data_IF_407242220688
#
_entry.id   IF_407242220688
#
_cell.length_a   1.000
_cell.length_b   1.000
_cell.length_c   1.000
_cell.angle_alpha   90.00
_cell.angle_beta   90.00
_cell.angle_gamma   90.00
#
_symmetry.space_group_name_H-M   'P 1'
#
loop_
_entity.id
_entity.type
_entity.pdbx_description
1 polymer ?
#
# COMPACT_ATOMS: atom_id res chain seq x y z
N UNK A 1 14.25 26.64 12.73
CA UNK A 1 13.39 26.13 11.27
C UNK A 1 11.94 25.67 12.09
N UNK A 2 10.68 26.17 11.87
CA UNK A 2 10.21 25.66 12.85
C UNK A 2 8.93 24.05 12.30
N UNK A 3 8.85 23.35 12.83
CA UNK A 3 8.51 21.88 11.94
C UNK A 3 7.24 22.15 11.40
N UNK A 4 6.46 23.68 11.90
CA UNK A 4 5.25 24.29 11.17
C UNK A 4 5.36 24.57 9.75
N UNK A 5 6.48 25.02 9.73
CA UNK A 5 6.79 26.02 8.35
C UNK A 5 7.04 24.71 7.26
N UNK A 6 7.95 23.79 7.94
CA UNK A 6 7.83 22.34 7.21
C UNK A 6 6.56 21.82 6.33
N UNK A 7 6.04 21.89 7.52
CA UNK A 7 4.47 20.60 7.00
C UNK A 7 3.55 21.75 5.69
N UNK A 8 3.64 23.44 5.89
CA UNK A 8 2.90 24.08 5.61
C UNK A 8 3.62 23.97 3.91
N UNK A 9 4.81 23.78 3.71
CA UNK A 9 5.60 23.72 2.60
C UNK A 9 5.08 22.04 1.94
N UNK A 10 5.02 20.89 2.58
CA UNK A 10 4.80 19.85 2.04
C UNK A 10 2.95 19.51 1.80
N UNK A 11 2.33 20.36 2.46
CA UNK A 11 0.99 20.42 2.12
C UNK A 11 0.53 21.09 0.55
N UNK A 12 1.61 22.35 0.59
CA UNK A 12 1.60 23.12 -0.42
C UNK A 12 2.01 22.50 -1.43
N UNK A 13 2.57 21.45 -1.66
CA UNK A 13 3.25 20.70 -2.68
C UNK A 13 2.73 19.83 -3.32
N UNK A 14 1.75 18.70 -2.27
CA UNK A 14 0.91 18.03 -1.91
C UNK A 14 -0.39 18.79 -3.28
N UNK A 15 -0.88 19.81 -3.02
CA UNK A 15 -2.04 20.39 -2.95
C UNK A 15 -1.59 20.92 -4.42
N UNK A 16 -0.74 21.25 -5.04
CA UNK A 16 -0.10 21.60 -6.48
C UNK A 16 -0.18 19.87 -7.14
N UNK A 17 0.10 18.68 -6.45
CA UNK A 17 0.23 17.56 -7.17
C UNK A 17 -1.29 17.19 -7.68
N UNK A 18 -2.27 17.56 -7.10
CA UNK A 18 -3.68 16.91 -6.68
C UNK A 18 -4.31 17.99 -7.75
N UNK A 19 -3.68 19.28 -7.66
CA UNK A 19 -4.17 20.13 -8.72
C UNK A 19 -3.63 19.82 -10.25
N UNK A 20 -2.42 19.75 -10.51
CA UNK A 20 -1.99 19.17 -11.59
C UNK A 20 -2.76 17.76 -11.95
N UNK A 21 -2.85 16.85 -11.35
CA UNK A 21 -3.64 15.49 -11.85
C UNK A 21 -5.33 16.07 -11.88
N UNK A 22 -5.49 17.09 -11.59
CA UNK A 22 -6.77 17.25 -11.81
C UNK A 22 -7.07 18.10 -13.12
N UNK A 23 -6.15 18.63 -13.32
CA UNK A 23 -6.41 19.15 -14.86
C UNK A 23 -6.22 18.37 -16.01
N UNK A 24 -5.83 17.19 -16.19
CA UNK A 24 -5.16 15.78 -16.75
C UNK A 24 -6.71 15.14 -16.37
N UNK A 25 -6.85 14.92 -15.38
CA UNK A 25 -8.28 13.90 -15.10
C UNK A 25 -8.71 14.17 -14.25
N UNK A 26 -10.46 13.51 -14.32
CA UNK A 26 -11.46 13.47 -13.20
C UNK A 26 -10.48 12.87 -11.65
N UNK A 27 -11.08 14.25 -10.99
CA UNK A 27 -10.02 13.50 -9.91
C UNK A 27 -10.71 12.41 -9.19
N UNK A 28 -12.48 12.39 -9.41
CA UNK A 28 -13.53 11.15 -8.91
C UNK A 28 -13.01 9.81 -9.63
N UNK A 29 -12.42 9.50 -11.15
CA UNK A 29 -11.84 8.55 -11.31
C UNK A 29 -11.06 8.02 -10.86
N UNK A 30 -9.57 9.19 -10.18
CA UNK A 30 -8.31 8.53 -9.64
C UNK A 30 -9.17 7.84 -8.06
N UNK A 31 -9.77 8.42 -7.45
CA UNK A 31 -10.28 7.94 -6.01
C UNK A 31 -11.27 6.80 -6.00
N UNK A 32 -12.01 6.43 -7.32
CA UNK A 32 -12.42 5.42 -7.80
C UNK A 32 -11.87 4.42 -7.72
N UNK A 33 -10.49 4.54 -8.39
CA UNK A 33 -9.21 3.88 -9.40
C UNK A 33 -8.96 2.78 -7.50
N UNK A 34 -8.64 4.03 -6.60
CA UNK A 34 -8.37 3.53 -5.35
C UNK A 34 -8.83 3.25 -4.68
N UNK A 35 -10.90 3.10 -4.49
CA UNK A 35 -11.30 2.30 -3.90
C UNK A 35 -11.42 0.95 -4.10
N UNK A 36 -11.22 0.69 -5.89
CA UNK A 36 -11.62 -0.44 -6.23
C UNK A 36 -10.40 -1.60 -5.42
N UNK A 37 -8.71 -0.88 -6.14
CA UNK A 37 -8.05 -1.80 -5.23
C UNK A 37 -8.08 -2.17 -3.72
N UNK A 38 -8.46 -1.01 -3.16
CA UNK A 38 -8.67 -1.00 -1.59
C UNK A 38 -9.55 -2.31 -1.26
N UNK A 39 -10.55 -2.26 -1.91
CA UNK A 39 -11.95 -3.08 -1.87
C UNK A 39 -11.27 -4.49 -2.14
N UNK A 40 -10.80 -4.57 -3.00
CA UNK A 40 -10.43 -5.83 -3.84
C UNK A 40 -9.31 -6.50 -2.86
N UNK A 41 -8.71 -5.74 -1.81
CA UNK A 41 -8.09 -6.19 -0.92
C UNK A 41 -8.91 -7.10 0.00
N UNK A 42 -9.84 -6.38 0.49
CA UNK A 42 -11.11 -6.67 1.26
C UNK A 42 -12.41 -7.95 0.85
N UNK A 43 -12.15 -8.01 -0.71
CA UNK A 43 -12.47 -9.29 -1.05
C UNK A 43 -11.49 -10.76 -0.72
N UNK A 44 -10.41 -10.23 -0.96
CA UNK A 44 -9.21 -11.24 -0.50
C UNK A 44 -9.52 -11.77 0.32
N UNK A 45 -9.03 -10.53 1.53
CA UNK A 45 -9.04 -11.08 2.92
C UNK A 45 -10.93 -11.82 2.95
N UNK A 46 -11.78 -11.31 2.41
CA UNK A 46 -13.18 -12.20 2.57
C UNK A 46 -13.62 -13.69 2.12
N UNK A 47 -12.61 -13.84 0.59
CA UNK A 47 -13.18 -15.03 0.33
C UNK A 47 -11.75 -16.04 0.64
N UNK A 48 -10.60 -15.90 1.36
CA UNK A 48 -9.66 -16.48 2.34
C UNK A 48 -10.41 -17.25 2.89
N UNK A 49 -11.33 -16.31 3.84
CA UNK A 49 -12.25 -16.72 4.91
C UNK A 49 -13.54 -17.99 4.86
N UNK A 50 -14.25 -17.50 3.80
CA UNK A 50 -15.34 -18.40 3.34
C UNK A 50 -14.52 -19.61 2.29
N UNK A 51 -13.28 -19.48 2.09
CA UNK A 51 -12.91 -20.83 1.15
C UNK A 51 -11.42 -21.73 1.85
N UNK A 52 -11.64 -21.22 3.16
CA UNK A 52 -11.07 -22.07 3.54
C UNK A 52 -9.23 -21.99 4.44
N UNK A 53 -9.36 -20.59 3.60
CA UNK A 53 -7.60 -20.04 4.02
C UNK A 53 -7.79 -19.17 5.16
N UNK A 54 -8.81 -18.98 5.79
CA UNK A 54 -8.58 -18.30 7.17
C UNK A 54 -7.97 -18.47 8.11
N UNK A 55 -8.09 -17.46 9.01
CA UNK A 55 -7.34 -17.65 9.74
C UNK A 55 -7.94 -19.03 11.23
N UNK A 56 -7.64 -20.05 11.91
CA UNK A 56 -8.09 -21.06 12.49
C UNK A 56 -8.37 -20.54 14.28
N UNK A 57 -7.39 -19.24 14.41
CA UNK A 57 -7.47 -19.51 15.69
C UNK A 57 -8.34 -17.86 15.81
N UNK A 58 -9.36 -17.48 17.18
CA UNK A 58 -9.98 -16.57 16.75
C UNK A 58 -9.60 -15.04 16.88
N UNK A 59 -8.49 -15.19 17.60
CA UNK A 59 -7.10 -14.05 17.00
C UNK A 59 -7.31 -13.43 16.33
N UNK A 60 -6.33 -14.15 15.36
CA UNK A 60 -5.63 -13.94 14.33
C UNK A 60 -7.02 -13.96 13.12
N UNK A 61 -8.66 -14.55 13.21
CA UNK A 61 -9.87 -14.30 12.30
C UNK A 61 -10.24 -12.83 12.77
N UNK A 62 -10.30 -12.81 14.20
CA UNK A 62 -10.69 -11.54 14.16
C UNK A 62 -9.59 -9.91 13.61
N UNK A 63 -8.54 -10.60 13.41
CA UNK A 63 -7.44 -9.66 12.37
C UNK A 63 -7.85 -9.61 11.55
N UNK A 64 -8.11 -10.41 10.96
CA UNK A 64 -8.49 -11.45 9.13
C UNK A 64 -9.70 -10.41 8.67
N UNK A 65 -10.97 -10.49 9.91
CA UNK A 65 -12.23 -9.47 9.22
C UNK A 65 -11.62 -8.34 9.73
N UNK A 66 -11.42 -7.81 10.02
CA UNK A 66 -10.71 -6.35 11.01
C UNK A 66 -10.31 -5.85 10.12
N UNK A 67 -9.34 -6.22 9.03
CA UNK A 67 -8.79 -5.82 8.02
C UNK A 67 -9.78 -5.64 6.90
N UNK A 68 -10.69 -6.80 6.88
CA UNK A 68 -11.39 -7.04 5.58
C UNK A 68 -12.23 -5.30 5.54
N UNK A 69 -12.87 -5.62 6.79
CA UNK A 69 -13.97 -4.79 7.21
C UNK A 69 -13.15 -3.08 6.87
N UNK A 70 -11.74 -2.39 7.71
CA UNK A 70 -11.00 -1.92 7.36
C UNK A 70 -10.74 -1.39 6.14
N UNK A 71 -10.75 -2.29 5.08
CA UNK A 71 -10.29 -2.07 3.69
C UNK A 71 -11.78 -1.96 2.75
N UNK A 72 -12.94 -2.21 3.41
CA UNK A 72 -13.95 -1.84 2.73
C UNK A 72 -14.32 -0.28 3.28
N UNK A 73 -14.10 -0.31 4.24
CA UNK A 73 -14.41 1.24 4.91
C UNK A 73 -13.50 2.64 4.21
N UNK A 74 -12.51 2.21 3.84
CA UNK A 74 -11.53 2.63 3.06
C UNK A 74 -11.85 3.04 1.98
N UNK A 75 -12.50 1.99 1.43
CA UNK A 75 -12.71 2.38 0.16
C UNK A 75 -13.94 2.97 -0.21
N UNK A 76 -15.18 2.27 0.98
CA UNK A 76 -16.10 3.39 0.74
C UNK A 76 -16.23 5.31 1.20
N UNK A 77 -15.20 5.24 1.93
CA UNK A 77 -14.43 6.29 2.43
C UNK A 77 -14.53 7.29 1.71
N UNK A 78 -12.99 6.85 0.63
CA UNK A 78 -12.40 6.52 -0.82
C UNK A 78 -13.44 7.23 -1.94
N UNK A 79 -14.53 7.07 -1.98
CA UNK A 79 -15.60 7.11 -2.89
C UNK A 79 -17.15 8.41 -2.57
N UNK A 80 -17.00 8.29 -1.80
CA UNK A 80 -17.92 9.47 -0.78
C UNK A 80 -17.29 10.90 -0.43
N UNK A 81 -16.13 10.77 0.42
CA UNK A 81 -15.60 11.99 0.49
C UNK A 81 -14.66 12.41 -0.37
N UNK A 82 -14.27 14.19 -0.23
CA UNK A 82 -13.69 14.92 -1.42
C UNK A 82 -12.25 13.90 -1.07
N UNK A 83 -10.64 14.71 -2.16
CA UNK A 83 -9.65 14.16 -1.71
C UNK A 83 -8.98 14.82 -0.55
N UNK A 84 -8.61 13.67 -0.27
CA UNK A 84 -7.96 13.55 1.50
C UNK A 84 -6.53 14.93 1.24
N UNK A 85 -6.74 15.32 2.50
CA UNK A 85 -5.83 16.35 3.15
C UNK A 85 -4.20 15.09 3.04
N UNK A 86 -2.82 15.77 2.88
CA UNK A 86 -1.65 15.19 3.25
C UNK A 86 -1.33 13.89 4.14
N UNK A 87 -1.82 14.75 5.38
CA UNK A 87 -1.61 13.66 6.73
C UNK A 87 -2.62 12.65 6.61
N UNK A 88 -3.97 12.63 5.77
CA UNK A 88 -4.61 11.70 5.90
C UNK A 88 -4.27 10.96 5.04
N UNK A 89 -4.12 11.26 3.90
CA UNK A 89 -3.51 10.35 2.77
C UNK A 89 -2.42 9.43 3.16
N UNK A 90 -1.51 10.42 3.59
CA UNK A 90 -0.26 9.13 4.32
C UNK A 90 -1.00 7.89 5.71
N UNK A 91 -1.81 8.87 6.14
CA UNK A 91 -2.25 8.39 7.44
C UNK A 91 -3.35 6.20 6.54
N UNK A 92 -3.85 6.70 5.88
CA UNK A 92 -4.55 5.82 5.01
C UNK A 92 -3.97 4.55 4.37
N UNK A 93 -2.19 5.40 4.05
CA UNK A 93 -1.18 4.44 3.05
C UNK A 93 -0.72 3.39 4.31
N UNK A 94 0.06 4.30 5.35
CA UNK A 94 0.43 2.88 6.42
C UNK A 94 -0.53 2.47 7.45
N UNK A 95 -1.74 2.74 7.85
CA UNK A 95 -2.64 1.58 7.62
C UNK A 95 -3.11 0.79 7.08
N UNK A 96 -3.13 0.90 5.24
CA UNK A 96 -3.18 0.08 4.31
C UNK A 96 -2.34 -1.09 4.54
N UNK A 97 -0.58 -0.41 4.43
CA UNK A 97 -0.01 -1.27 4.87
C UNK A 97 0.29 -2.19 5.88
N UNK A 98 0.05 -2.10 6.86
CA UNK A 98 -0.19 -2.59 8.14
C UNK A 98 -2.01 -3.71 7.94
N UNK A 99 -2.33 -3.36 7.35
CA UNK A 99 -3.80 -3.90 7.19
C UNK A 99 -3.97 -5.04 6.28
N UNK A 100 -2.80 -4.97 4.90
CA UNK A 100 -2.40 -5.89 4.15
C UNK A 100 -1.61 -6.57 4.70
N UNK A 101 -0.49 -6.53 5.56
CA UNK A 101 0.47 -7.62 5.95
C UNK A 101 -0.63 -8.18 7.17
N UNK A 102 -0.91 -7.43 8.15
CA UNK A 102 -2.04 -8.32 9.38
C UNK A 102 -2.63 -9.49 8.48
N UNK A 103 -3.52 -8.77 6.99
CA UNK A 103 -4.50 -10.00 6.90
C UNK A 103 -3.82 -10.84 6.10
N UNK A 104 -2.47 -10.97 5.46
CA UNK A 104 -1.32 -11.86 5.09
C UNK A 104 -0.93 -12.97 6.17
N UNK A 105 -0.06 -12.48 6.96
CA UNK A 105 0.10 -12.74 8.31
C UNK A 105 -1.00 -13.91 9.13
N UNK A 106 -1.97 -13.26 9.07
CA UNK A 106 -3.20 -14.29 9.87
C UNK A 106 -3.70 -15.08 8.90
N UNK A 107 -4.05 -14.96 7.98
CA UNK A 107 -4.35 -16.53 6.73
C UNK A 107 -3.97 -17.67 6.82
N UNK A 108 -4.79 -18.87 6.95
CA UNK A 108 -3.77 -19.66 6.85
C UNK A 108 -3.28 -20.41 5.07
N UNK A 109 -3.24 -19.78 4.54
CA UNK A 109 -2.48 -19.92 2.65
C UNK A 109 -1.33 -20.26 2.71
N UNK A 110 -1.22 -20.97 1.50
CA UNK A 110 -0.41 -21.43 0.19
C UNK A 110 1.02 -20.62 0.43
N UNK A 111 1.95 -20.45 0.89
CA UNK A 111 3.19 -19.45 0.55
C UNK A 111 3.58 -18.69 -1.06
N UNK A 112 2.93 -19.49 -2.17
CA UNK A 112 2.93 -18.80 -3.16
C UNK A 112 1.68 -17.78 -3.24
N UNK A 113 0.28 -18.09 -2.70
CA UNK A 113 -0.90 -16.75 -2.82
C UNK A 113 -0.74 -15.73 -1.60
N UNK A 114 0.33 -16.05 -0.39
CA UNK A 114 0.33 -15.13 0.35
C UNK A 114 1.48 -14.10 -0.20
N UNK A 115 2.38 -14.71 -1.29
CA UNK A 115 3.15 -13.54 -1.72
C UNK A 115 2.69 -12.67 -3.13
N UNK A 116 1.53 -13.51 -3.57
CA UNK A 116 0.72 -12.77 -4.47
C UNK A 116 -0.05 -11.49 -4.14
N UNK A 117 -0.51 -11.74 -2.40
CA UNK A 117 -0.98 -10.49 -1.57
C UNK A 117 -0.11 -9.07 -1.43
N UNK A 118 1.16 -9.71 -1.51
CA UNK A 118 2.08 -8.61 -1.52
C UNK A 118 2.12 -7.12 -2.85
N UNK A 119 1.41 -7.49 -3.69
CA UNK A 119 1.35 -6.92 -4.86
C UNK A 119 0.64 -5.79 -4.33
N UNK A 120 -0.52 -5.23 -3.93
CA UNK A 120 -1.16 -4.35 -3.00
C UNK A 120 -0.10 -3.16 -2.47
N UNK A 121 0.87 -4.08 -1.82
CA UNK A 121 1.91 -2.58 -1.41
C UNK A 121 2.45 -1.79 -2.89
N UNK A 122 2.29 -2.69 -3.61
CA UNK A 122 3.05 -1.59 -5.31
C UNK A 122 1.97 -0.66 -5.56
N UNK A 123 1.26 -1.19 -5.29
CA UNK A 123 -0.22 0.09 -6.10
C UNK A 123 -0.22 0.90 -4.35
N UNK A 124 -0.33 0.29 -3.68
CA UNK A 124 -0.07 1.90 -2.73
C UNK A 124 1.24 2.72 -2.81
N UNK A 125 2.29 1.92 -2.71
CA UNK A 125 3.19 3.01 -3.35
C UNK A 125 3.58 3.90 -4.72
N UNK A 126 2.72 3.38 -5.83
CA UNK A 126 2.16 3.86 -6.70
C UNK A 126 1.52 5.48 -6.53
N UNK A 127 0.48 5.35 -5.51
CA UNK A 127 0.28 6.36 -4.73
C UNK A 127 0.99 7.50 -4.05
N UNK A 128 1.81 6.65 -3.05
CA UNK A 128 3.18 7.19 -2.81
C UNK A 128 3.77 8.15 -3.41
N UNK A 129 4.37 7.59 -4.75
CA UNK A 129 5.15 7.90 -5.61
C UNK A 129 4.81 9.19 -6.01
N UNK A 130 3.48 9.33 -6.42
CA UNK A 130 2.76 10.53 -7.13
C UNK A 130 2.68 11.63 -6.17
N UNK A 131 2.03 11.02 -5.20
CA UNK A 131 1.28 12.31 -4.42
C UNK A 131 2.31 12.90 -3.01
N UNK A 132 2.89 11.61 -2.68
CA UNK A 132 3.70 12.09 -0.92
C UNK A 132 4.82 12.74 -1.15
N UNK A 133 5.42 13.31 -0.17
CA UNK A 133 6.76 13.77 -0.24
C UNK A 133 7.89 12.44 0.17
N UNK A 134 9.14 12.78 -0.21
CA UNK A 134 10.31 11.54 0.14
C UNK A 134 10.44 10.94 1.30
N UNK A 135 10.00 11.86 2.25
CA UNK A 135 10.05 10.88 3.45
C UNK A 135 8.70 10.05 3.42
N UNK A 136 7.82 10.60 3.27
CA UNK A 136 6.53 9.60 3.46
C UNK A 136 6.72 8.38 2.65
N UNK A 137 6.94 8.54 1.23
CA UNK A 137 7.68 7.82 0.29
C UNK A 137 8.69 6.72 0.74
N UNK A 138 9.66 6.80 1.33
CA UNK A 138 10.85 6.24 2.03
C UNK A 138 10.23 5.32 2.92
N UNK A 139 9.17 6.09 4.34
CA UNK A 139 8.40 5.32 5.07
C UNK A 139 7.57 4.14 4.40
N UNK A 140 6.89 4.27 3.23
CA UNK A 140 6.52 3.01 2.99
C UNK A 140 7.60 2.34 2.26
N UNK A 141 8.62 2.43 1.75
CA UNK A 141 9.08 1.66 0.58
C UNK A 141 9.63 0.85 2.17
N UNK A 142 10.41 1.46 3.30
CA UNK A 142 11.13 0.72 4.66
C UNK A 142 10.75 0.02 5.29
N UNK A 143 9.17 0.35 5.40
CA UNK A 143 8.18 -0.54 6.35
C UNK A 143 7.39 -1.60 4.84
N UNK A 144 6.90 -2.02 3.57
CA UNK A 144 6.66 -2.92 3.38
C UNK A 144 7.84 -3.77 2.13
N UNK A 145 8.93 -3.39 2.41
CA UNK A 145 10.01 -3.78 2.27
C UNK A 145 10.62 -4.89 3.58
N UNK A 146 10.50 -4.31 4.78
CA UNK A 146 10.52 -5.07 5.85
C UNK A 146 9.25 -5.86 6.19
N UNK A 147 8.16 -5.59 5.87
CA UNK A 147 6.71 -6.97 5.76
C UNK A 147 6.71 -7.73 4.68
N UNK A 148 7.16 -7.56 3.74
CA UNK A 148 8.01 -8.42 2.66
C UNK A 148 8.49 -9.38 2.87
N UNK A 149 9.79 -8.68 3.43
CA UNK A 149 11.03 -9.71 4.17
C UNK A 149 10.59 -10.67 5.03
N UNK A 150 9.74 -10.03 5.93
CA UNK A 150 8.70 -11.13 7.21
C UNK A 150 8.09 -12.35 6.61
N UNK A 151 7.23 -11.66 5.56
CA UNK A 151 6.41 -12.78 4.94
C UNK A 151 7.05 -13.80 3.94
N UNK A 152 8.07 -13.44 3.44
CA UNK A 152 9.19 -14.54 2.97
C UNK A 152 9.97 -15.37 3.96
N UNK A 153 10.34 -14.57 5.09
CA UNK A 153 11.23 -15.34 5.97
C UNK A 153 10.50 -16.29 6.25
N UNK A 154 9.17 -15.85 7.14
CA UNK A 154 7.90 -16.78 7.49
C UNK A 154 8.48 -17.95 7.01
N UNK A 155 7.34 -17.69 5.53
CA UNK A 155 7.59 -18.87 4.78
C UNK A 155 8.46 -19.83 4.65
N UNK A 156 10.55 -19.32 4.23
CA UNK A 156 11.43 -20.25 3.87
C UNK A 156 11.56 -20.98 5.43
N UNK A 157 10.95 -20.47 6.85
CA UNK A 157 11.12 -20.97 7.96
C UNK A 157 10.56 -21.90 8.53
N UNK A 158 8.92 -21.67 8.47
CA UNK A 158 7.65 -22.37 8.39
C UNK A 158 7.13 -23.03 7.89
N UNK A 159 7.29 -22.87 6.56
CA UNK A 159 6.76 -23.45 5.66
C UNK A 159 7.07 -24.07 4.40
N UNK A 160 8.18 -24.51 4.45
CA UNK A 160 9.05 -25.69 3.79
C UNK A 160 9.13 -24.80 1.87
N UNK A 161 9.54 -23.81 2.16
CA UNK A 161 9.85 -23.15 0.92
C UNK A 161 11.53 -23.17 0.90
N UNK A 162 11.91 -23.77 -0.63
CA UNK A 162 13.63 -23.62 -0.29
C UNK A 162 13.93 -22.53 -0.68
N UNK A 163 15.17 -22.28 0.09
CA UNK A 163 16.17 -20.99 -0.02
C UNK A 163 16.24 -20.10 -1.45
N UNK A 164 16.03 -20.99 -2.74
CA UNK A 164 16.72 -20.45 -3.38
C UNK A 164 14.94 -20.03 -4.23
N UNK A 165 13.68 -20.17 -4.04
CA UNK A 165 12.54 -20.35 -4.21
C UNK A 165 12.18 -18.60 -3.29
N UNK A 166 12.23 -18.95 -1.99
CA UNK A 166 12.11 -17.41 -1.46
C UNK A 166 13.15 -16.20 -2.21
N UNK A 167 14.77 -16.78 -2.59
CA UNK A 167 14.95 -15.63 -3.03
C UNK A 167 14.46 -15.46 -3.98
N UNK A 168 14.03 -15.89 -5.38
CA UNK A 168 13.83 -15.70 -6.41
C UNK A 168 12.55 -14.96 -6.44
N UNK A 169 11.81 -15.53 -5.71
CA UNK A 169 10.38 -14.03 -5.34
C UNK A 169 10.48 -12.94 -4.48
N UNK A 170 11.48 -13.33 -3.78
CA UNK A 170 11.89 -11.58 -3.04
C UNK A 170 12.59 -10.60 -3.79
N UNK A 171 13.14 -11.60 -4.75
CA UNK A 171 13.84 -10.07 -5.35
C UNK A 171 13.26 -9.28 -6.57
N UNK A 172 12.42 -9.83 -7.10
CA UNK A 172 11.31 -9.28 -8.01
C UNK A 172 10.16 -8.42 -7.17
N UNK A 173 9.62 -9.04 -6.11
CA UNK A 173 8.87 -8.14 -5.63
C UNK A 173 9.45 -6.64 -4.66
N UNK A 174 10.29 -6.95 -3.94
CA UNK A 174 11.28 -5.89 -3.77
C UNK A 174 11.41 -4.71 -4.66
N UNK A 175 11.66 -5.54 -6.14
CA UNK A 175 12.56 -4.78 -7.01
C UNK A 175 11.49 -3.32 -7.92
N UNK A 176 10.18 -4.43 -7.26
CA UNK A 176 9.02 -3.78 -8.01
C UNK A 176 8.39 -2.81 -6.79
N UNK A 177 8.38 -3.25 -5.56
CA UNK A 177 8.04 -2.45 -4.31
C UNK A 177 8.72 -1.00 -4.01
N UNK A 178 10.20 -1.00 -4.53
CA UNK A 178 11.07 -0.18 -4.38
C UNK A 178 11.08 0.90 -5.91
N UNK A 179 11.48 0.35 -6.68
CA UNK A 179 11.85 0.94 -8.38
C UNK A 179 10.44 1.25 -8.80
N UNK A 180 8.94 1.17 -8.86
CA UNK A 180 8.23 2.05 -9.49
C UNK A 180 7.78 3.06 -8.57
N UNK A 181 7.25 3.01 -7.18
CA UNK A 181 7.53 4.29 -6.79
C UNK A 181 8.37 5.05 -6.81
N UNK A 182 9.64 4.79 -6.66
CA UNK A 182 10.99 5.68 -7.07
C UNK A 182 11.12 6.28 -7.69
N UNK A 183 10.52 5.59 -9.18
CA UNK A 183 10.72 6.35 -10.71
C UNK A 183 9.46 6.90 -10.81
N UNK A 184 8.46 6.88 -10.45
CA UNK A 184 7.82 7.91 -10.53
C UNK A 184 7.88 9.25 -9.30
N UNK A 185 8.06 8.66 -8.40
CA UNK A 185 8.16 9.91 -7.59
C UNK A 185 9.52 10.91 -8.27
N UNK A 186 10.71 9.98 -8.91
CA UNK A 186 11.77 10.91 -9.65
C UNK A 186 11.37 11.20 -10.63
N UNK A 187 10.08 10.69 -11.92
CA UNK A 187 9.82 11.43 -12.61
C UNK A 187 8.55 12.42 -12.18
N UNK A 188 7.95 12.47 -11.69
CA UNK A 188 6.79 13.70 -11.08
C UNK A 188 7.90 14.69 -10.92
N UNK A 189 8.92 14.73 -9.42
CA UNK A 189 9.67 15.44 -9.55
C UNK A 189 10.62 16.46 -10.85
N UNK A 190 11.25 15.32 -11.76
CA UNK A 190 11.70 16.07 -13.21
C UNK A 190 10.64 16.45 -13.95
N UNK A 191 9.44 16.27 -13.83
CA UNK A 191 8.30 17.28 -14.91
C UNK A 191 8.21 18.59 -14.29
N UNK A 192 8.62 18.75 -12.67
CA UNK A 192 8.24 19.71 -11.27
C UNK A 192 9.25 21.18 -12.29
N UNK A 193 10.97 20.49 -12.53
CA UNK A 193 11.72 20.87 -12.63
C UNK A 193 11.82 21.79 -14.24
N UNK A 194 10.86 21.07 -14.89
CA UNK A 194 11.09 22.01 -16.50
C UNK A 194 10.26 22.92 -16.61
N UNK A 195 9.25 23.27 -15.34
CA UNK A 195 8.00 24.05 -15.20
C UNK A 195 8.55 25.67 -14.67
N UNK A 196 9.74 25.51 -13.81
CA UNK A 196 10.09 26.47 -12.89
C UNK A 196 10.86 27.21 -13.68
#
# INVERSE_FOLDING_TARGET
MDADEDLGELERRYEWIVGLMSSFTDERLVRWIIAFFTASMGVCATLEILYGFGATNPIALGVQIGSAVFAFTAALWWTVTSWPRLRTAFGFVILSDLGIAAANMSANMPPAYAVGKTAFFVVLGLFAGVFLDRWMLLTHIGLTGTLVTAIIGYNLLFQDVPPLGALVVWAPVMSLIVALPALLYTFVRAVRLDQS
#
